data_IF_036142160725
#
_entry.id   IF_036142160725
#
_cell.length_a   1.000
_cell.length_b   1.000
_cell.length_c   1.000
_cell.angle_alpha   90.00
_cell.angle_beta   90.00
_cell.angle_gamma   90.00
#
_symmetry.space_group_name_H-M   'P 1'
#
loop_
_entity.id
_entity.type
_entity.pdbx_description
1 polymer ?
#
# COMPACT_ATOMS: atom_id res chain seq x y z
N UNK A 1 -26.67 118.96 26.71
CA UNK A 1 -27.77 118.85 26.38
C UNK A 1 -27.62 117.37 25.47
N UNK A 2 -27.64 116.41 26.17
CA UNK A 2 -29.32 115.63 27.28
C UNK A 2 -29.98 115.73 25.54
N UNK A 3 -30.63 114.21 25.38
CA UNK A 3 -31.33 113.21 25.30
C UNK A 3 -32.32 113.64 24.80
N UNK A 4 -33.24 112.35 23.70
CA UNK A 4 -34.14 111.49 23.87
C UNK A 4 -33.81 110.15 22.69
N UNK A 5 -33.88 109.23 23.08
CA UNK A 5 -35.43 108.13 23.37
C UNK A 5 -35.85 107.48 22.63
N UNK A 6 -35.77 106.15 22.02
CA UNK A 6 -36.36 105.02 22.16
C UNK A 6 -37.29 104.74 21.01
N UNK A 7 -37.53 103.77 20.85
CA UNK A 7 -38.64 102.22 20.48
C UNK A 7 -38.71 102.18 18.71
N UNK A 8 -38.96 100.85 18.34
CA UNK A 8 -39.82 100.12 18.74
C UNK A 8 -39.62 98.95 18.04
N UNK A 9 -39.60 97.60 18.15
CA UNK A 9 -39.90 95.96 17.37
C UNK A 9 -38.99 96.02 16.28
N UNK A 10 -38.91 94.59 15.99
CA UNK A 10 -38.97 93.47 15.99
C UNK A 10 -39.02 92.41 15.36
N UNK A 11 -38.82 91.32 15.96
CA UNK A 11 -38.32 89.63 15.64
C UNK A 11 -38.87 89.13 14.59
N UNK A 12 -38.52 88.61 13.52
CA UNK A 12 -38.85 87.06 13.25
C UNK A 12 -37.64 86.28 12.65
N UNK A 13 -37.32 85.31 13.10
CA UNK A 13 -36.42 84.34 12.35
C UNK A 13 -37.25 84.03 10.93
N UNK A 14 -36.59 83.61 9.81
CA UNK A 14 -36.73 82.19 8.64
C UNK A 14 -35.62 81.90 8.39
N UNK A 15 -35.17 81.34 8.66
CA UNK A 15 -34.22 79.85 8.13
C UNK A 15 -34.59 78.65 6.90
N UNK A 16 -34.41 78.88 5.87
CA UNK A 16 -33.93 77.80 4.94
C UNK A 16 -33.10 77.48 3.96
N UNK A 17 -33.34 76.43 3.31
CA UNK A 17 -31.75 75.46 3.33
C UNK A 17 -31.16 74.97 2.12
N UNK A 18 -29.65 74.52 2.00
CA UNK A 18 -29.09 73.68 1.60
C UNK A 18 -29.04 73.52 -0.10
N UNK A 19 -27.66 73.57 -0.29
CA UNK A 19 -27.71 72.05 -1.00
C UNK A 19 -25.91 72.68 -2.11
N UNK A 20 -25.00 72.20 -1.53
CA UNK A 20 -24.08 71.15 -1.81
C UNK A 20 -24.02 70.65 -3.18
N UNK A 21 -22.75 71.33 -3.73
CA UNK A 21 -22.50 70.93 -5.46
C UNK A 21 -20.44 70.80 -4.95
N UNK A 22 -20.04 70.80 -3.55
CA UNK A 22 -18.29 70.76 -3.23
C UNK A 22 -18.03 69.34 -2.74
N UNK A 23 -18.36 68.35 -3.24
CA UNK A 23 -18.75 66.98 -2.43
C UNK A 23 -18.35 65.96 -3.76
N UNK A 24 -16.45 65.60 -4.09
CA UNK A 24 -16.30 64.39 -3.54
C UNK A 24 -16.83 63.33 -4.86
N UNK A 25 -16.14 63.84 -6.14
CA UNK A 25 -15.70 62.67 -6.97
C UNK A 25 -14.05 62.06 -6.37
N UNK A 26 -14.76 61.50 -5.79
CA UNK A 26 -13.74 60.09 -5.00
C UNK A 26 -13.89 59.01 -5.46
N UNK A 27 -13.22 58.63 -6.83
CA UNK A 27 -12.82 57.22 -7.17
C UNK A 27 -13.28 56.27 -6.58
N UNK A 28 -14.05 55.77 -7.05
CA UNK A 28 -14.42 54.04 -6.73
C UNK A 28 -13.52 53.22 -6.63
N UNK A 29 -12.48 53.31 -6.28
CA UNK A 29 -11.64 52.33 -5.39
C UNK A 29 -12.78 50.98 -5.06
N UNK A 30 -12.95 49.98 -5.65
CA UNK A 30 -13.62 48.60 -5.74
C UNK A 30 -12.83 48.08 -4.17
N UNK A 31 -13.06 47.98 -3.03
CA UNK A 31 -13.14 47.98 -2.17
C UNK A 31 -13.22 46.37 -1.62
N UNK A 32 -11.81 45.39 -2.80
CA UNK A 32 -11.72 44.48 -2.54
C UNK A 32 -11.79 43.13 -0.89
N UNK A 33 -12.87 42.82 -0.87
CA UNK A 33 -12.68 42.14 0.66
C UNK A 33 -11.69 41.53 0.24
N UNK A 34 -11.24 42.31 1.24
CA UNK A 34 -9.56 41.14 2.05
C UNK A 34 -10.26 39.53 2.44
N UNK A 35 -11.20 39.46 2.74
CA UNK A 35 -11.43 37.84 3.30
C UNK A 35 -11.85 37.06 2.14
N UNK A 36 -12.49 37.67 0.90
CA UNK A 36 -12.58 36.84 -0.30
C UNK A 36 -10.97 36.47 -1.23
N UNK A 37 -10.17 37.19 -1.17
CA UNK A 37 -9.18 37.23 -1.59
C UNK A 37 -7.74 36.13 -0.80
N UNK A 38 -8.14 36.06 0.67
CA UNK A 38 -7.70 34.79 1.68
C UNK A 38 -8.42 33.74 1.35
N UNK A 39 -9.57 33.34 0.98
CA UNK A 39 -10.59 32.22 0.40
C UNK A 39 -10.21 31.71 -0.39
N UNK A 40 -9.84 32.32 -1.14
CA UNK A 40 -9.53 32.31 -2.89
C UNK A 40 -8.36 31.10 -2.59
N UNK A 41 -6.91 32.12 -1.92
CA UNK A 41 -5.84 31.79 -1.67
C UNK A 41 -6.08 29.99 -0.80
N UNK A 42 -6.55 29.89 0.02
CA UNK A 42 -6.53 29.02 0.69
C UNK A 42 -7.01 27.52 -0.17
N UNK A 43 -7.97 27.71 -1.02
CA UNK A 43 -8.63 26.83 -1.98
C UNK A 43 -7.94 26.92 -2.60
N UNK A 44 -7.10 27.74 -2.95
CA UNK A 44 -6.11 26.92 -4.37
C UNK A 44 -4.99 26.26 -3.74
N UNK A 45 -4.51 26.35 -2.23
CA UNK A 45 -3.63 25.75 -1.87
C UNK A 45 -3.89 24.61 -1.23
N UNK A 46 -5.66 24.57 -0.91
CA UNK A 46 -5.85 23.07 -0.70
C UNK A 46 -5.59 22.23 -1.43
N UNK A 47 -6.06 22.36 -2.89
CA UNK A 47 -6.26 21.58 -4.16
C UNK A 47 -4.54 21.37 -4.53
N UNK A 48 -3.97 22.33 -4.40
CA UNK A 48 -2.45 21.55 -4.69
C UNK A 48 -1.52 20.54 -4.21
N UNK A 49 -2.42 20.99 -2.30
CA UNK A 49 -2.03 20.04 -1.17
C UNK A 49 -2.70 18.64 -1.70
N UNK A 50 -3.69 18.91 -2.24
CA UNK A 50 -4.70 17.26 -2.24
C UNK A 50 -3.78 16.74 -4.11
N UNK A 51 -3.45 17.48 -4.91
CA UNK A 51 -2.86 17.02 -5.62
C UNK A 51 -1.57 16.64 -5.64
N UNK A 52 -0.69 16.78 -4.64
CA UNK A 52 0.51 16.66 -4.58
C UNK A 52 0.05 14.79 -3.66
N UNK A 53 -0.61 14.96 -2.52
CA UNK A 53 -1.19 13.89 -2.08
C UNK A 53 -1.70 12.71 -2.70
N UNK A 54 -2.39 12.96 -3.58
CA UNK A 54 -3.12 12.20 -4.49
C UNK A 54 -2.47 11.79 -5.61
N UNK A 55 -1.77 12.86 -6.38
CA UNK A 55 -1.33 12.18 -7.87
C UNK A 55 0.11 12.10 -8.19
N UNK A 56 1.03 12.48 -7.17
CA UNK A 56 2.14 12.46 -7.30
C UNK A 56 3.17 13.08 -6.16
N UNK A 57 3.18 11.94 -5.60
CA UNK A 57 3.65 11.40 -4.42
C UNK A 57 5.49 11.57 -4.85
N UNK A 58 5.68 11.18 -5.84
CA UNK A 58 7.30 11.12 -6.47
C UNK A 58 8.07 12.99 -6.40
N UNK A 59 7.02 13.47 -6.77
CA UNK A 59 7.34 15.32 -6.62
C UNK A 59 7.53 15.52 -5.16
N UNK A 60 6.95 15.07 -4.17
CA UNK A 60 7.32 15.45 -2.57
C UNK A 60 8.87 16.18 -2.62
N UNK A 61 9.79 14.65 -2.75
CA UNK A 61 11.55 15.02 -2.36
C UNK A 61 11.83 16.31 -3.65
N UNK A 62 11.19 16.56 -4.88
CA UNK A 62 12.25 17.78 -5.55
C UNK A 62 11.37 19.01 -5.24
N UNK A 63 10.47 18.96 -4.30
CA UNK A 63 9.95 20.39 -3.49
C UNK A 63 10.43 20.14 -2.00
N UNK A 64 10.74 19.32 -1.62
CA UNK A 64 11.32 19.53 -0.22
C UNK A 64 13.04 19.55 -0.09
N UNK A 65 13.74 19.09 -0.91
CA UNK A 65 15.04 19.90 -1.04
C UNK A 65 15.18 20.66 -1.34
N UNK A 66 14.98 21.78 -2.30
CA UNK A 66 14.75 23.36 -2.20
C UNK A 66 14.85 23.59 -0.81
N UNK A 67 13.47 23.35 0.05
CA UNK A 67 13.03 24.57 0.88
C UNK A 67 14.16 23.43 2.28
N UNK A 68 14.46 22.15 2.25
CA UNK A 68 15.87 21.78 2.93
C UNK A 68 16.93 23.09 2.99
N UNK A 69 17.69 23.18 1.83
CA UNK A 69 18.67 24.35 1.41
C UNK A 69 18.37 25.44 2.18
N UNK A 70 16.93 25.98 1.83
CA UNK A 70 16.45 27.69 1.87
C UNK A 70 16.69 27.59 3.66
N UNK A 71 16.19 26.59 4.21
CA UNK A 71 16.27 26.89 5.49
C UNK A 71 17.78 26.42 6.14
N UNK A 72 18.59 25.58 5.83
CA UNK A 72 20.10 25.83 6.32
C UNK A 72 20.61 26.96 5.96
N UNK A 73 20.40 27.81 4.42
CA UNK A 73 21.60 28.81 4.01
C UNK A 73 20.50 30.12 5.48
N UNK A 74 19.34 30.40 5.44
CA UNK A 74 18.68 30.80 6.67
C UNK A 74 19.53 31.08 8.27
N UNK A 75 19.71 29.65 8.79
CA UNK A 75 19.97 29.37 9.68
C UNK A 75 21.38 29.76 10.23
N UNK A 76 22.25 29.48 9.14
CA UNK A 76 23.50 29.79 8.70
C UNK A 76 23.88 31.46 8.95
N UNK A 77 23.06 31.86 8.09
CA UNK A 77 22.86 33.15 8.57
C UNK A 77 22.28 34.44 9.85
N UNK A 78 21.70 33.55 10.45
CA UNK A 78 21.27 33.57 11.70
C UNK A 78 22.40 33.52 12.78
N UNK A 79 22.94 32.48 12.65
CA UNK A 79 23.92 32.13 13.42
C UNK A 79 25.26 33.12 13.61
N UNK A 80 25.64 34.26 12.48
CA UNK A 80 26.20 34.97 11.90
C UNK A 80 25.85 36.67 12.48
N UNK A 81 24.65 36.55 12.57
CA UNK A 81 24.40 37.71 13.24
C UNK A 81 24.26 38.00 14.79
N UNK A 82 24.83 38.02 15.64
CA UNK A 82 24.64 38.11 17.33
C UNK A 82 23.75 39.14 17.80
N UNK A 83 22.45 39.21 17.27
CA UNK A 83 21.56 40.35 17.39
C UNK A 83 20.09 40.49 17.35
N UNK A 84 19.50 39.24 16.91
CA UNK A 84 18.00 39.38 16.45
C UNK A 84 17.29 38.21 16.64
N UNK A 85 16.89 37.65 17.85
CA UNK A 85 16.42 36.17 18.42
C UNK A 85 14.94 35.95 18.29
N UNK A 86 14.39 37.02 17.38
CA UNK A 86 12.96 36.98 16.98
C UNK A 86 12.69 35.59 15.71
N UNK A 87 13.64 35.13 14.79
CA UNK A 87 13.64 34.89 13.51
C UNK A 87 14.20 33.41 13.53
N UNK A 88 15.14 33.35 14.71
CA UNK A 88 15.77 31.36 14.94
C UNK A 88 14.76 30.81 14.93
N UNK A 89 14.31 31.13 15.99
CA UNK A 89 12.81 30.14 16.53
C UNK A 89 12.00 29.59 15.22
N UNK A 90 11.54 30.50 14.68
CA UNK A 90 10.88 30.24 12.98
C UNK A 90 11.41 29.76 12.35
N UNK A 91 12.82 30.13 11.80
CA UNK A 91 14.12 29.20 11.19
C UNK A 91 13.76 27.58 11.00
N UNK A 92 14.13 27.05 12.59
CA UNK A 92 13.95 26.02 13.03
C UNK A 92 13.21 25.00 13.15
N UNK A 93 11.98 25.83 13.76
CA UNK A 93 10.61 25.30 13.45
C UNK A 93 10.20 24.44 12.06
N UNK A 94 10.65 25.69 11.34
CA UNK A 94 10.43 25.35 9.90
C UNK A 94 10.88 23.87 9.45
N UNK A 95 12.75 23.97 9.58
CA UNK A 95 12.94 23.15 9.19
C UNK A 95 12.65 21.81 10.03
N UNK A 96 12.74 21.45 11.08
CA UNK A 96 12.05 20.40 12.01
C UNK A 96 10.95 19.87 11.46
N UNK A 97 9.90 20.99 10.78
CA UNK A 97 8.58 20.34 10.15
C UNK A 97 8.44 19.94 9.11
N UNK A 98 9.40 20.30 8.07
CA UNK A 98 9.92 19.93 6.87
C UNK A 98 10.46 18.74 6.76
N UNK A 99 11.55 18.43 7.90
CA UNK A 99 12.01 16.87 8.23
C UNK A 99 10.99 15.94 8.56
N UNK A 100 10.19 16.19 9.40
CA UNK A 100 9.22 15.29 9.75
C UNK A 100 8.38 14.72 8.47
N UNK A 101 7.94 16.38 7.91
CA UNK A 101 6.71 15.98 6.65
C UNK A 101 6.99 15.14 5.79
N UNK A 102 8.67 15.49 5.10
CA UNK A 102 8.96 14.33 4.27
C UNK A 102 9.48 13.20 4.94
N UNK A 103 10.11 12.98 5.94
CA UNK A 103 10.38 11.37 6.32
C UNK A 103 8.50 10.49 6.46
N UNK A 104 7.87 11.51 7.31
CA UNK A 104 6.68 10.92 7.25
C UNK A 104 5.99 10.34 5.67
N UNK A 105 6.09 11.11 4.84
CA UNK A 105 5.86 11.35 3.80
C UNK A 105 6.35 10.02 3.02
N UNK A 106 7.50 9.57 3.51
CA UNK A 106 8.32 8.47 2.64
C UNK A 106 7.69 6.81 3.03
N UNK A 107 7.27 7.60 4.59
CA UNK A 107 6.61 6.29 5.20
C UNK A 107 5.81 5.88 4.82
N UNK A 108 4.37 6.82 4.37
CA UNK A 108 3.29 6.66 4.06
C UNK A 108 2.54 6.68 2.46
N UNK A 109 3.93 6.36 1.77
CA UNK A 109 3.75 5.97 0.43
C UNK A 109 4.15 4.37 0.58
N UNK A 110 3.15 3.69 1.03
CA UNK A 110 2.96 1.86 1.10
C UNK A 110 4.42 1.40 -0.01
N UNK A 111 4.59 0.48 0.56
CA UNK A 111 5.42 -0.21 -0.63
C UNK A 111 4.49 -0.77 -1.44
N UNK A 112 3.43 -0.65 -2.47
CA UNK A 112 3.42 -0.87 -3.60
C UNK A 112 3.58 -1.00 -4.41
N UNK A 113 3.99 -2.36 -4.53
CA UNK A 113 4.96 -3.16 -5.53
C UNK A 113 3.63 -3.00 -6.78
N UNK A 114 4.26 -2.18 -8.32
CA UNK A 114 3.34 -1.94 -8.80
C UNK A 114 2.67 -2.93 -9.52
N UNK A 115 1.25 -2.98 -9.28
CA UNK A 115 0.33 -4.00 -9.76
C UNK A 115 -0.05 -4.47 -10.68
N UNK A 116 0.78 -4.21 -11.88
CA UNK A 116 0.92 -4.43 -12.95
C UNK A 116 2.31 -5.15 -13.62
N UNK A 117 3.24 -5.53 -12.94
CA UNK A 117 4.21 -6.53 -12.46
C UNK A 117 3.91 -7.86 -11.79
N UNK A 118 2.80 -8.01 -11.05
CA UNK A 118 2.44 -9.07 -10.90
C UNK A 118 2.09 -9.94 -11.27
N UNK A 119 1.47 -10.20 -12.73
CA UNK A 119 0.58 -10.99 -13.88
C UNK A 119 1.91 -11.86 -13.87
N UNK A 120 3.03 -11.67 -14.75
CA UNK A 120 4.01 -12.55 -14.85
C UNK A 120 4.90 -12.82 -13.94
N UNK A 121 4.29 -13.16 -12.83
CA UNK A 121 5.03 -13.23 -11.41
C UNK A 121 4.06 -14.61 -10.90
N UNK A 122 3.09 -14.26 -11.18
CA UNK A 122 1.61 -15.19 -10.75
C UNK A 122 2.25 -16.25 -12.18
N UNK A 123 2.69 -16.40 -13.13
CA UNK A 123 2.43 -17.60 -14.20
C UNK A 123 3.50 -18.25 -14.09
N UNK A 124 4.61 -17.55 -13.54
CA UNK A 124 6.37 -17.94 -12.79
C UNK A 124 6.09 -19.37 -11.65
N UNK A 125 5.37 -18.56 -10.65
CA UNK A 125 5.19 -18.93 -9.33
C UNK A 125 4.25 -20.22 -9.55
N UNK A 126 3.16 -19.85 -10.21
CA UNK A 126 2.14 -21.58 -10.68
C UNK A 126 3.20 -22.71 -11.53
N UNK A 127 3.37 -22.14 -12.13
CA UNK A 127 4.88 -23.06 -12.75
C UNK A 127 6.05 -24.08 -12.16
N UNK A 128 6.21 -23.18 -11.20
CA UNK A 128 7.11 -23.48 -9.96
C UNK A 128 6.72 -24.51 -8.65
N UNK A 129 5.30 -23.90 -8.22
CA UNK A 129 4.37 -24.63 -8.02
C UNK A 129 3.87 -25.74 -8.25
N UNK A 130 3.71 -26.02 -9.25
CA UNK A 130 3.44 -27.12 -10.17
C UNK A 130 4.47 -28.42 -9.92
N UNK A 131 5.84 -27.64 -10.54
CA UNK A 131 7.41 -28.61 -10.49
C UNK A 131 7.38 -29.19 -8.94
N UNK A 132 6.84 -28.30 -7.82
CA UNK A 132 7.20 -28.46 -6.32
C UNK A 132 5.95 -29.93 -6.03
N UNK A 133 4.82 -29.61 -6.48
CA UNK A 133 3.59 -31.18 -6.35
C UNK A 133 4.33 -32.28 -6.99
N UNK A 134 4.82 -31.90 -8.12
CA UNK A 134 5.53 -33.08 -8.75
C UNK A 134 6.38 -33.59 -8.12
N UNK A 135 7.42 -33.20 -7.89
CA UNK A 135 8.49 -33.53 -6.76
C UNK A 135 7.46 -34.14 -5.58
N UNK A 136 7.13 -33.35 -4.87
CA UNK A 136 6.04 -34.41 -3.98
C UNK A 136 4.99 -35.36 -3.92
N UNK A 137 4.35 -35.74 -5.31
CA UNK A 137 4.07 -36.72 -6.33
C UNK A 137 5.03 -38.12 -6.31
N UNK A 138 5.32 -37.51 -6.71
CA UNK A 138 7.31 -38.93 -6.73
C UNK A 138 7.66 -38.81 -5.99
N UNK A 139 7.89 -37.99 -4.67
CA UNK A 139 8.78 -38.42 -2.61
C UNK A 139 7.77 -39.47 -2.42
N UNK A 140 6.29 -39.19 -2.56
CA UNK A 140 5.03 -39.99 -1.74
C UNK A 140 5.16 -41.48 -2.75
N UNK A 141 5.84 -41.56 -3.68
CA UNK A 141 5.66 -42.86 -4.64
C UNK A 141 6.79 -43.64 -3.95
N UNK A 142 8.28 -42.81 -3.92
CA UNK A 142 9.42 -43.28 -3.73
C UNK A 142 9.58 -43.70 -2.02
N UNK A 143 8.76 -43.11 -0.97
CA UNK A 143 8.86 -43.32 0.07
C UNK A 143 7.65 -44.40 0.53
N UNK A 144 6.68 -45.02 -0.09
CA UNK A 144 5.71 -45.79 -0.17
C UNK A 144 6.42 -47.39 -1.13
N UNK A 145 7.11 -47.07 -1.80
CA UNK A 145 7.65 -48.10 -2.35
C UNK A 145 8.53 -49.04 -1.55
N UNK A 146 9.23 -47.71 -0.98
CA UNK A 146 10.61 -48.38 -0.32
C UNK A 146 10.10 -48.65 1.60
N UNK A 147 8.68 -48.78 1.84
CA UNK A 147 8.13 -49.45 2.79
C UNK A 147 8.60 -48.95 4.27
N UNK A 148 8.73 -47.42 4.00
CA UNK A 148 9.65 -46.46 5.29
C UNK A 148 8.62 -46.20 6.24
N UNK A 149 7.29 -46.50 6.11
CA UNK A 149 6.03 -46.48 7.41
C UNK A 149 5.24 -47.45 6.49
N UNK A 150 5.01 -48.64 7.76
CA UNK A 150 3.57 -49.62 7.40
C UNK A 150 3.81 -49.61 8.76
N UNK A 151 2.52 -49.10 9.31
CA UNK A 151 1.67 -49.29 10.91
C UNK A 151 0.99 -50.46 11.04
N UNK A 152 0.58 -51.11 9.86
CA UNK A 152 -0.35 -51.62 9.83
C UNK A 152 0.39 -53.16 9.77
N UNK A 153 1.68 -53.36 9.10
CA UNK A 153 2.30 -54.67 9.01
C UNK A 153 1.78 -55.07 7.91
N UNK A 154 0.85 -54.79 7.13
CA UNK A 154 0.36 -55.54 5.82
C UNK A 154 1.71 -55.84 4.74
N UNK A 155 3.06 -55.36 4.88
CA UNK A 155 3.97 -55.32 3.86
C UNK A 155 3.57 -54.33 2.49
N UNK A 156 2.98 -53.29 3.15
CA UNK A 156 2.52 -52.45 2.16
C UNK A 156 2.98 -50.47 2.13
N UNK A 157 4.00 -50.13 2.10
CA UNK A 157 3.95 -48.56 1.99
C UNK A 157 2.85 -48.37 2.05
N UNK A 158 2.72 -47.11 3.46
CA UNK A 158 1.94 -46.26 3.65
C UNK A 158 2.53 -44.89 3.33
N UNK A 159 1.89 -43.58 3.03
CA UNK A 159 2.25 -42.62 2.62
C UNK A 159 2.93 -41.58 3.53
N UNK A 160 3.69 -40.32 3.49
CA UNK A 160 4.56 -39.78 4.31
C UNK A 160 3.81 -38.43 4.11
N UNK A 161 3.69 -38.05 5.71
CA UNK A 161 3.52 -36.54 6.01
C UNK A 161 4.66 -35.30 5.26
N UNK A 162 4.38 -34.10 5.01
CA UNK A 162 5.11 -32.96 4.70
C UNK A 162 6.38 -33.25 5.38
N UNK A 163 6.18 -33.20 7.00
CA UNK A 163 7.63 -33.54 7.88
C UNK A 163 8.18 -34.41 7.19
N UNK A 164 8.02 -36.01 7.41
CA UNK A 164 8.65 -37.10 6.88
C UNK A 164 9.40 -37.26 5.78
N UNK A 165 8.66 -36.88 4.73
CA UNK A 165 8.96 -35.99 3.17
C UNK A 165 10.06 -35.12 3.69
N UNK A 166 10.08 -34.38 4.49
CA UNK A 166 11.19 -33.08 4.86
C UNK A 166 12.61 -33.46 5.25
N UNK A 167 12.60 -34.64 6.31
CA UNK A 167 13.63 -35.07 7.45
C UNK A 167 14.12 -35.86 6.24
N UNK A 168 13.65 -36.64 6.22
CA UNK A 168 13.82 -38.01 4.39
C UNK A 168 14.59 -39.27 5.09
N UNK A 169 15.26 -39.82 4.79
CA UNK A 169 16.02 -41.14 4.72
C UNK A 169 17.58 -40.94 4.85
N UNK A 170 18.54 -41.66 5.38
CA UNK A 170 19.98 -41.89 4.97
C UNK A 170 20.45 -41.01 3.74
N UNK A 171 19.45 -41.28 2.85
CA UNK A 171 20.12 -40.28 1.43
C UNK A 171 19.92 -38.56 1.29
N UNK A 172 19.07 -38.56 2.89
CA UNK A 172 18.41 -36.80 2.34
C UNK A 172 17.09 -36.85 2.58
N UNK A 173 16.50 -35.20 2.33
CA UNK A 173 15.30 -34.80 2.33
C UNK A 173 14.30 -35.31 0.45
N UNK A 174 13.88 -36.02 0.98
CA UNK A 174 12.89 -36.48 -0.42
C UNK A 174 12.05 -35.19 -1.05
N UNK A 175 11.88 -34.36 -0.70
CA UNK A 175 11.32 -33.03 -0.99
C UNK A 175 11.79 -31.42 -0.22
N UNK A 176 12.08 -30.43 -0.73
CA UNK A 176 12.69 -29.02 -0.01
C UNK A 176 11.99 -29.08 1.26
N UNK A 177 12.80 -29.00 2.45
CA UNK A 177 11.88 -28.86 3.56
C UNK A 177 11.07 -27.88 4.23
N UNK A 178 11.59 -26.38 3.50
CA UNK A 178 10.86 -25.48 3.50
C UNK A 178 9.29 -25.64 3.08
N UNK A 179 8.86 -26.35 2.24
CA UNK A 179 7.41 -26.95 1.95
C UNK A 179 7.06 -27.10 3.07
N UNK A 180 7.16 -27.53 4.44
CA UNK A 180 6.68 -28.02 5.62
C UNK A 180 6.45 -26.59 6.40
N UNK A 181 7.80 -25.32 6.48
CA UNK A 181 7.66 -24.37 7.59
C UNK A 181 7.29 -23.31 7.00
N UNK A 182 7.25 -22.86 5.82
CA UNK A 182 7.66 -21.67 4.96
C UNK A 182 6.34 -21.67 3.69
N UNK A 183 5.94 -20.58 3.27
CA UNK A 183 5.95 -21.04 1.83
C UNK A 183 6.56 -20.55 1.19
N UNK A 184 6.84 -21.32 0.08
CA UNK A 184 7.37 -21.78 -1.48
C UNK A 184 7.23 -20.74 -2.62
N UNK A 185 7.82 -20.24 -3.42
CA UNK A 185 7.03 -19.49 -4.92
C UNK A 185 5.97 -18.77 -4.49
N UNK A 186 5.24 -18.54 -3.44
CA UNK A 186 4.13 -17.67 -2.94
C UNK A 186 3.18 -18.75 -2.80
N UNK A 187 3.66 -19.91 -2.36
CA UNK A 187 2.25 -20.59 -2.19
C UNK A 187 2.42 -21.90 -0.90
N UNK A 188 1.65 -21.92 -0.36
CA UNK A 188 1.35 -22.87 0.77
C UNK A 188 1.32 -23.99 0.54
N UNK A 189 2.01 -24.90 1.64
CA UNK A 189 1.50 -26.83 0.83
C UNK A 189 0.70 -27.36 2.33
N UNK A 190 0.06 -27.88 1.91
CA UNK A 190 -0.62 -28.99 3.08
C UNK A 190 -1.05 -30.12 2.75
N UNK A 191 -0.34 -31.62 3.18
CA UNK A 191 -0.78 -32.79 3.00
C UNK A 191 -1.59 -33.29 4.35
N UNK A 192 -2.02 -34.01 3.83
CA UNK A 192 -3.08 -34.51 5.02
C UNK A 192 -2.91 -36.14 4.28
N UNK A 193 -2.61 -37.25 4.84
CA UNK A 193 -2.44 -38.76 5.22
C UNK A 193 -3.70 -39.02 5.59
N UNK A 194 -4.31 -40.35 4.97
CA UNK A 194 -5.19 -41.26 5.64
C UNK A 194 -4.24 -42.65 5.44
N UNK A 195 -3.86 -43.24 6.77
CA UNK A 195 -3.18 -44.00 7.17
C UNK A 195 -4.18 -45.74 6.40
N UNK A 196 -2.93 -46.49 5.91
CA UNK A 196 -3.73 -47.95 5.61
C UNK A 196 -4.25 -48.72 6.39
N UNK A 197 -5.03 -49.53 6.03
CA UNK A 197 -5.17 -50.96 6.72
C UNK A 197 -5.24 -52.22 6.15
N UNK A 198 -5.26 -53.32 6.65
CA UNK A 198 -5.46 -54.59 5.83
C UNK A 198 -6.13 -54.76 4.76
N UNK A 199 -7.31 -54.46 4.94
CA UNK A 199 -8.77 -53.84 4.00
C UNK A 199 -8.77 -53.13 3.61
N UNK A 200 -8.18 -51.75 3.62
CA UNK A 200 -8.18 -50.24 2.93
C UNK A 200 -6.60 -49.62 2.55
N UNK A 201 -5.99 -49.88 1.51
CA UNK A 201 -4.80 -48.93 1.29
C UNK A 201 -5.04 -47.53 1.66
N UNK A 202 -3.76 -47.33 2.31
CA UNK A 202 -3.47 -45.74 2.39
C UNK A 202 -3.77 -44.60 1.22
N UNK A 203 -4.06 -43.36 1.57
CA UNK A 203 -4.47 -42.04 0.74
C UNK A 203 -3.46 -41.19 0.88
N UNK A 204 -3.34 -40.10 0.40
CA UNK A 204 -3.00 -38.97 0.68
C UNK A 204 -3.93 -37.95 -0.02
N UNK A 205 -4.20 -36.61 -0.07
CA UNK A 205 -4.47 -35.17 -0.47
C UNK A 205 -3.06 -34.68 -0.21
N UNK A 206 -2.59 -33.51 -1.11
CA UNK A 206 -1.77 -32.57 -1.31
C UNK A 206 -2.50 -31.13 -2.04
N UNK A 207 -2.63 -30.30 -0.76
CA UNK A 207 -3.19 -28.53 -1.78
C UNK A 207 -2.11 -27.76 -1.20
N UNK A 208 -2.29 -26.83 -3.10
CA UNK A 208 -1.25 -26.17 -2.50
C UNK A 208 -2.11 -24.59 -3.18
N UNK A 209 -2.23 -23.37 -2.32
CA UNK A 209 -2.90 -22.63 -2.02
C UNK A 209 -1.91 -21.77 -1.87
N UNK A 210 -2.45 -20.16 -2.81
CA UNK A 210 -1.43 -18.81 -3.26
C UNK A 210 -1.84 -17.88 -1.69
N UNK A 211 -0.53 -17.36 -0.96
CA UNK A 211 -0.53 -17.03 -0.03
C UNK A 211 -1.05 -15.84 0.06
N UNK A 212 -0.96 -15.16 -1.11
CA UNK A 212 -2.03 -14.00 -1.30
C UNK A 212 -2.88 -14.32 -2.51
N UNK A 213 -4.05 -14.59 -2.58
CA UNK A 213 -4.78 -14.79 -3.52
C UNK A 213 -4.81 -13.41 -4.88
N UNK A 214 -4.65 -13.96 -6.24
CA UNK A 214 -5.21 -12.76 -7.01
C UNK A 214 -3.37 -11.86 -6.94
N UNK A 215 -2.33 -12.14 -6.29
CA UNK A 215 -1.45 -11.52 -6.03
C UNK A 215 -0.30 -12.51 -6.40
N UNK A 216 -0.01 -13.65 -5.52
CA UNK A 216 0.69 -14.59 -5.57
C UNK A 216 0.48 -15.64 -6.88
N UNK A 217 -0.84 -15.94 -6.81
CA UNK A 217 -1.02 -17.09 -8.02
C UNK A 217 -2.78 -16.59 -7.71
N UNK A 218 -2.94 -17.37 -8.60
CA UNK A 218 -4.87 -17.36 -8.92
C UNK A 218 -5.24 -18.87 -8.62
N UNK A 219 -4.78 -19.69 -9.36
CA UNK A 219 -4.94 -21.16 -9.42
C UNK A 219 -4.26 -21.90 -8.37
N UNK A 220 -5.17 -22.40 -7.68
CA UNK A 220 -5.43 -23.98 -6.16
C UNK A 220 -4.62 -25.14 -6.94
N UNK A 221 -4.25 -25.33 -6.78
CA UNK A 221 -3.83 -27.14 -6.78
C UNK A 221 -4.07 -28.08 -5.91
N UNK A 222 -4.75 -29.33 -6.31
CA UNK A 222 -4.58 -30.65 -5.65
C UNK A 222 -3.95 -32.08 -6.30
N UNK A 223 -3.31 -32.84 -5.22
CA UNK A 223 -2.70 -34.08 -6.17
C UNK A 223 -3.18 -34.97 -4.89
N UNK A 224 -3.41 -36.23 -5.54
CA UNK A 224 -3.35 -37.63 -4.94
C UNK A 224 -2.61 -38.47 -5.22
N UNK A 225 -3.05 -39.86 -4.68
CA UNK A 225 -2.63 -41.05 -4.89
C UNK A 225 -2.44 -41.40 -6.02
N UNK A 226 -3.16 -40.90 -7.21
CA UNK A 226 -3.70 -41.26 -8.62
C UNK A 226 -2.16 -40.28 -9.06
N UNK A 227 -2.20 -39.30 -8.86
CA UNK A 227 -0.27 -38.74 -9.16
C UNK A 227 -0.79 -37.70 -10.46
N UNK A 228 -2.16 -37.42 -10.13
CA UNK A 228 -2.40 -36.36 -11.10
C UNK A 228 -2.45 -35.14 -10.35
N UNK A 229 -2.19 -33.98 -10.95
CA UNK A 229 -2.39 -32.42 -10.69
C UNK A 229 -3.60 -32.63 -11.10
N UNK A 230 -4.25 -31.48 -9.89
CA UNK A 230 -5.75 -30.81 -10.60
C UNK A 230 -5.74 -29.55 -9.75
N UNK A 231 -6.52 -28.63 -10.55
CA UNK A 231 -6.62 -27.67 -10.69
C UNK A 231 -7.87 -26.78 -10.37
N UNK A 232 -8.35 -25.27 -9.75
CA UNK A 232 -9.28 -24.50 -9.60
C UNK A 232 -9.10 -23.05 -9.42
N UNK A 233 -9.88 -22.37 -10.62
CA UNK A 233 -9.20 -20.65 -10.73
C UNK A 233 -10.01 -19.80 -9.88
N UNK A 234 -11.87 -20.15 -9.35
CA UNK A 234 -12.62 -19.39 -8.94
C UNK A 234 -12.20 -19.35 -7.41
N UNK A 235 -11.59 -19.88 -6.79
CA UNK A 235 -10.90 -19.80 -5.27
C UNK A 235 -11.75 -20.73 -4.72
N UNK A 236 -12.28 -21.62 -5.56
CA UNK A 236 -13.03 -23.09 -4.33
C UNK A 236 -11.56 -23.93 -4.52
N UNK A 237 -11.97 -24.59 -3.61
CA UNK A 237 -10.76 -25.83 -3.32
C UNK A 237 -10.96 -27.24 -4.49
N UNK A 238 -9.81 -27.39 -4.82
CA UNK A 238 -9.97 -28.60 -5.77
C UNK A 238 -9.75 -29.71 -5.32
N UNK A 239 -10.40 -31.10 -5.83
CA UNK A 239 -10.10 -32.05 -5.64
C UNK A 239 -10.58 -33.39 -6.75
N UNK A 240 -10.55 -34.51 -6.58
CA UNK A 240 -10.47 -35.42 -7.28
C UNK A 240 -11.10 -34.99 -8.81
N UNK A 241 -12.21 -34.78 -8.58
CA UNK A 241 -12.88 -34.42 -10.14
C UNK A 241 -12.86 -32.68 -10.79
N UNK A 242 -12.05 -31.85 -10.00
CA UNK A 242 -11.24 -30.81 -10.59
C UNK A 242 -10.76 -31.46 -11.98
N UNK A 243 -10.23 -30.18 -12.87
CA UNK A 243 -10.15 -30.08 -13.96
C UNK A 243 -8.32 -30.81 -13.79
N UNK A 244 -7.31 -31.70 -14.57
CA UNK A 244 -6.17 -31.75 -14.69
C UNK A 244 -5.24 -30.83 -15.26
N UNK A 245 -4.14 -30.39 -14.78
CA UNK A 245 -3.39 -29.46 -15.50
C UNK A 245 -2.22 -30.07 -16.43
N UNK A 246 -2.54 -29.17 -17.55
CA UNK A 246 -1.95 -29.64 -18.64
C UNK A 246 -0.63 -30.30 -18.87
N UNK A 247 -0.30 -31.22 -18.75
CA UNK A 247 1.64 -31.25 -18.81
C UNK A 247 2.21 -30.29 -19.23
N UNK A 248 1.93 -29.07 -20.64
CA UNK A 248 2.67 -28.62 -20.97
C UNK A 248 2.42 -26.95 -19.96
N UNK A 249 1.72 -26.96 -18.83
CA UNK A 249 1.18 -25.69 -18.24
C UNK A 249 2.86 -25.57 -17.16
N UNK A 250 3.86 -26.34 -17.26
CA UNK A 250 4.87 -26.06 -16.22
C UNK A 250 6.29 -25.52 -17.35
N UNK A 251 6.08 -25.52 -18.85
CA UNK A 251 6.86 -24.76 -19.34
C UNK A 251 7.23 -23.17 -18.79
N UNK A 252 8.20 -22.80 -18.60
CA UNK A 252 8.08 -21.10 -18.74
C UNK A 252 7.85 -20.74 -20.09
N UNK A 253 6.97 -20.10 -19.90
CA UNK A 253 6.77 -19.62 -21.13
C UNK A 253 7.60 -18.25 -21.75
N UNK A 254 8.46 -19.46 -23.20
CA UNK A 254 9.67 -18.62 -24.19
C UNK A 254 8.77 -17.47 -24.63
N UNK A 255 8.87 -16.11 -24.23
CA UNK A 255 8.80 -15.30 -25.58
C UNK A 255 9.62 -14.51 -26.42
#
# INVERSE_FOLDING_TARGET
MCDSENACGDATDDVLPCDESAQHRSGAMARFSWAALIGFALGVVSVIVFLHMFLLPWLVPLFSIPGIIAGHIASSRIKRSWGVQWGSAVAQAGLAVNYVVTILAVYAVAPEVPYWLGYRRQETNEARTIRSLRNVVLAQKVFQAACLLDPDADGVGDYGTLGQLAVGDDEGPFIDPILESAPKNGYRFAIEVTAGSYETPSTYICVAEPVTPNRSGVRRFFADQTGVIRFTDDGTQPNAASPAVSPYDAAPATK
#
